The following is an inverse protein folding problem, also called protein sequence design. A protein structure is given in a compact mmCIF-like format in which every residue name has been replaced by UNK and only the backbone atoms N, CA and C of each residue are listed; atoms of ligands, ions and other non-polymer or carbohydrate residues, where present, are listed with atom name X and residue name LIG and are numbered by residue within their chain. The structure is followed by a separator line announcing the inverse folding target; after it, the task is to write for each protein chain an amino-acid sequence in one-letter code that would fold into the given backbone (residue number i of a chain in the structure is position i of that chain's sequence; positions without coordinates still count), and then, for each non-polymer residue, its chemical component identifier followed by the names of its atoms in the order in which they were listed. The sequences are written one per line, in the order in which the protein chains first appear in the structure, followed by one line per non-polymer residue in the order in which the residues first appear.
data_IF_895820286043
#
_entry.id   IF_895820286043
#
_cell.length_a   1.000
_cell.length_b   1.000
_cell.length_c   1.000
_cell.angle_alpha   90.00
_cell.angle_beta   90.00
_cell.angle_gamma   90.00
#
_symmetry.space_group_name_H-M   'P 1'
#
loop_
_entity.id
_entity.type
_entity.pdbx_description
1 polymer ?
#
# COMPACT_ATOMS: atom_id res chain seq x y z
N UNK A 1 5.09 -19.86 7.15
CA UNK A 1 6.29 -20.07 6.28
C UNK A 1 7.75 -20.34 6.53
N UNK A 2 8.57 -19.10 7.60
CA UNK A 2 9.47 -18.93 7.70
C UNK A 2 10.12 -18.83 9.41
N UNK A 3 8.95 -19.12 10.27
CA UNK A 3 9.25 -19.14 11.44
C UNK A 3 10.15 -20.59 11.99
N UNK A 4 11.11 -20.38 12.64
CA UNK A 4 11.98 -21.71 13.12
C UNK A 4 12.58 -22.20 11.97
N UNK A 5 13.13 -21.09 11.09
CA UNK A 5 13.93 -21.70 9.97
C UNK A 5 15.00 -20.63 9.52
N UNK A 6 16.21 -20.84 9.08
CA UNK A 6 17.26 -20.64 9.09
C UNK A 6 17.37 -18.42 8.60
N UNK A 7 16.13 -18.54 7.27
CA UNK A 7 15.92 -17.01 7.01
C UNK A 7 14.90 -16.33 7.94
N UNK A 8 14.20 -16.92 8.66
CA UNK A 8 13.74 -16.49 9.84
C UNK A 8 12.89 -15.17 9.50
N UNK A 9 12.38 -14.55 8.19
CA UNK A 9 12.17 -13.25 8.53
C UNK A 9 10.24 -13.62 8.34
N UNK A 10 9.93 -12.99 8.96
CA UNK A 10 8.44 -13.14 9.56
C UNK A 10 7.33 -11.74 8.83
N UNK A 11 7.64 -10.90 9.05
CA UNK A 11 7.35 -10.37 7.94
C UNK A 11 6.94 -10.22 6.76
N UNK A 12 5.38 -10.07 6.47
CA UNK A 12 5.34 -9.96 5.15
C UNK A 12 5.73 -8.84 4.12
N UNK A 13 5.46 -7.81 4.57
CA UNK A 13 5.80 -6.92 2.94
C UNK A 13 6.59 -5.58 4.08
N UNK A 14 7.25 -4.42 3.70
CA UNK A 14 8.14 -3.00 3.91
C UNK A 14 7.71 -2.70 3.01
N UNK A 15 8.11 -1.30 3.44
CA UNK A 15 7.80 0.39 2.67
C UNK A 15 9.04 0.87 2.54
N UNK A 16 9.98 1.54 1.57
CA UNK A 16 11.10 2.14 1.09
C UNK A 16 10.71 3.44 0.54
N UNK A 17 11.53 4.23 1.52
CA UNK A 17 11.43 5.92 0.92
C UNK A 17 12.35 6.15 -0.23
N UNK A 18 11.72 6.46 -1.65
CA UNK A 18 12.66 6.75 -2.89
C UNK A 18 12.49 8.18 -2.53
N UNK A 19 13.36 9.00 -2.88
CA UNK A 19 14.28 10.23 -2.84
C UNK A 19 14.84 10.57 -4.14
N UNK A 20 14.68 11.64 -4.69
CA UNK A 20 15.38 12.32 -5.78
C UNK A 20 16.31 12.07 -6.27
N UNK A 21 17.09 11.35 -6.54
CA UNK A 21 18.43 11.24 -7.00
C UNK A 21 18.97 9.51 -7.51
N UNK A 22 19.21 9.11 -8.44
CA UNK A 22 20.54 7.84 -8.46
C UNK A 22 20.51 7.17 -7.36
N UNK A 23 21.56 7.61 -6.60
CA UNK A 23 22.57 7.06 -5.40
C UNK A 23 20.85 6.23 -4.82
N UNK A 24 20.15 7.03 -4.25
CA UNK A 24 18.35 6.67 -3.36
C UNK A 24 18.09 5.47 -4.37
N UNK A 25 17.57 6.07 -5.47
CA UNK A 25 16.87 4.97 -6.44
C UNK A 25 17.37 3.73 -6.49
N UNK A 26 18.68 3.19 -7.05
CA UNK A 26 19.46 2.36 -6.88
C UNK A 26 19.93 1.78 -5.54
N UNK A 27 19.92 2.51 -4.48
CA UNK A 27 20.14 2.05 -3.13
C UNK A 27 18.85 1.53 -2.97
N UNK A 28 17.52 1.53 -2.91
CA UNK A 28 16.57 0.95 -2.59
C UNK A 28 16.10 -0.37 -4.08
N UNK A 29 16.68 -0.57 -5.15
CA UNK A 29 16.56 -1.03 -5.86
C UNK A 29 16.99 -2.61 -5.07
N UNK A 30 18.42 -2.18 -5.15
CA UNK A 30 19.21 -3.05 -4.38
C UNK A 30 18.34 -3.78 -2.73
N UNK A 31 17.58 -2.61 -2.38
CA UNK A 31 17.29 -2.88 -0.90
C UNK A 31 16.23 -4.01 -1.70
N UNK A 32 15.46 -3.66 -2.58
CA UNK A 32 14.01 -4.30 -2.70
C UNK A 32 14.38 -6.35 -3.00
N UNK A 33 15.43 -5.85 -4.01
CA UNK A 33 15.93 -7.21 -3.90
C UNK A 33 16.71 -8.24 -2.90
N UNK A 34 17.13 -7.56 -2.29
CA UNK A 34 17.30 -7.97 -0.44
C UNK A 34 15.73 -8.48 0.22
N UNK A 35 14.92 -7.77 -0.02
CA UNK A 35 13.55 -8.17 0.67
C UNK A 35 12.93 -9.73 -0.05
N UNK A 36 13.19 -9.28 -1.42
CA UNK A 36 12.15 -10.55 -2.25
C UNK A 36 12.76 -11.97 -2.32
N UNK A 37 14.34 -11.93 -1.76
CA UNK A 37 15.20 -13.07 -1.72
C UNK A 37 14.66 -13.71 -0.19
N UNK A 38 14.27 -12.93 0.46
CA UNK A 38 13.83 -13.39 1.60
C UNK A 38 12.42 -14.04 1.80
N UNK A 39 11.69 -13.12 0.27
CA UNK A 39 10.32 -13.60 0.11
C UNK A 39 9.41 -12.88 0.79
N UNK A 40 9.54 -11.63 0.69
CA UNK A 40 9.52 -10.08 1.45
C UNK A 40 8.43 -9.42 -0.24
N UNK A 41 7.37 -8.28 0.25
CA UNK A 41 7.05 -7.50 -0.65
C UNK A 41 7.21 -6.12 -0.50
N UNK A 42 7.09 -5.20 -1.43
CA UNK A 42 7.74 -3.93 -1.08
C UNK A 42 6.45 -2.84 -1.66
N UNK A 43 6.90 -1.62 -0.83
CA UNK A 43 5.83 -0.18 -1.48
C UNK A 43 6.67 0.54 -1.71
N UNK A 44 6.50 1.79 -2.57
CA UNK A 44 7.23 2.57 -3.08
C UNK A 44 6.09 4.12 -2.97
N UNK A 45 6.82 4.93 -2.81
CA UNK A 45 6.21 6.41 -2.96
C UNK A 45 6.93 7.12 -4.16
N UNK A 46 6.75 6.86 -5.57
CA UNK A 46 7.11 7.78 -6.46
C UNK A 46 7.20 9.52 -6.23
N UNK A 47 6.38 10.06 -5.69
CA UNK A 47 5.79 11.41 -6.01
C UNK A 47 6.69 12.10 -5.75
N UNK A 48 8.24 11.89 -5.03
CA UNK A 48 9.60 13.24 -4.81
C UNK A 48 10.23 12.78 -6.19
N UNK A 49 10.14 12.42 -7.08
CA UNK A 49 10.77 11.96 -8.55
C UNK A 49 10.37 13.28 -9.10
N UNK A 50 11.81 13.77 -9.61
CA UNK A 50 11.11 14.93 -10.85
C UNK A 50 10.36 14.15 -11.81
N UNK A 51 9.65 15.11 -12.85
CA UNK A 51 8.81 14.94 -13.77
C UNK A 51 9.79 14.67 -14.88
N UNK A 52 9.20 13.57 -16.19
CA UNK A 52 10.03 13.61 -17.03
C UNK A 52 10.22 15.10 -17.91
N UNK A 53 11.31 15.18 -18.38
CA UNK A 53 11.80 16.24 -19.47
C UNK A 53 12.34 17.55 -18.26
N UNK A 54 12.27 17.24 -16.87
CA UNK A 54 13.15 18.15 -15.84
C UNK A 54 14.13 18.05 -15.87
N UNK A 55 15.14 19.42 -15.45
CA UNK A 55 16.65 19.24 -15.75
C UNK A 55 17.56 18.23 -14.66
N UNK A 56 18.46 18.03 -15.49
CA UNK A 56 19.80 17.34 -14.41
C UNK A 56 20.56 18.10 -13.73
N UNK A 57 20.97 19.09 -12.60
CA UNK A 57 21.89 19.56 -12.71
C UNK A 57 23.26 18.84 -12.93
N UNK A 58 23.69 18.20 -12.76
CA UNK A 58 25.34 17.67 -13.06
C UNK A 58 25.50 17.85 -14.85
N UNK A 59 25.10 17.28 -15.73
CA UNK A 59 25.06 17.29 -17.10
C UNK A 59 24.43 17.94 -18.07
N UNK A 60 23.36 18.87 -17.79
CA UNK A 60 22.52 19.47 -18.61
C UNK A 60 21.73 18.94 -19.54
N UNK A 61 21.69 17.42 -19.05
CA UNK A 61 20.30 16.37 -19.58
C UNK A 61 19.08 16.29 -19.24
N UNK A 62 17.94 15.90 -19.60
CA UNK A 62 16.78 15.89 -19.11
C UNK A 62 16.26 14.77 -18.42
N UNK A 63 15.22 14.70 -17.32
CA UNK A 63 15.03 13.63 -16.75
C UNK A 63 14.17 12.80 -17.20
N UNK A 64 14.21 11.17 -17.02
CA UNK A 64 13.28 10.63 -17.97
C UNK A 64 12.17 10.22 -16.72
N UNK A 65 11.44 10.77 -16.19
CA UNK A 65 10.84 10.44 -15.42
C UNK A 65 10.84 9.59 -13.99
N UNK A 66 9.17 9.33 -13.50
CA UNK A 66 9.11 8.06 -12.63
C UNK A 66 8.99 6.83 -13.28
N UNK A 67 7.89 7.17 -14.16
CA UNK A 67 7.49 5.65 -14.91
C UNK A 67 8.89 5.01 -15.44
N UNK A 68 9.79 5.46 -15.66
CA UNK A 68 11.33 5.13 -16.50
C UNK A 68 11.89 3.78 -15.56
N UNK A 69 11.97 5.06 -14.37
CA UNK A 69 12.48 4.15 -12.80
C UNK A 69 11.40 3.19 -12.35
N UNK A 70 10.26 3.10 -12.22
CA UNK A 70 9.79 2.28 -11.99
C UNK A 70 9.98 0.85 -12.66
N UNK A 71 10.01 0.65 -14.26
CA UNK A 71 10.62 -0.23 -15.05
C UNK A 71 11.91 -0.91 -14.31
N UNK A 72 12.55 -0.26 -13.60
CA UNK A 72 14.55 -0.68 -13.29
C UNK A 72 14.00 -1.27 -11.96
N UNK A 73 12.73 -0.97 -11.12
CA UNK A 73 12.33 -2.25 -9.91
C UNK A 73 11.83 -3.12 -10.79
N UNK A 74 10.46 -3.17 -11.50
CA UNK A 74 10.15 -3.90 -11.93
C UNK A 74 10.84 -5.18 -12.80
N UNK A 75 11.86 -4.91 -13.51
CA UNK A 75 12.81 -6.34 -14.12
C UNK A 75 13.57 -6.73 -13.16
N UNK A 76 14.67 -5.40 -11.54
CA UNK A 76 15.16 -6.17 -10.95
C UNK A 76 14.22 -7.27 -10.07
N UNK A 77 12.76 -6.77 -10.05
CA UNK A 77 11.72 -7.83 -9.50
C UNK A 77 11.82 -9.11 -9.77
N UNK A 78 11.52 -9.56 -11.34
CA UNK A 78 11.89 -10.19 -11.98
C UNK A 78 12.69 -11.37 -12.10
N UNK A 79 13.97 -10.41 -12.09
CA UNK A 79 14.84 -11.23 -11.66
C UNK A 79 15.24 -12.21 -10.60
N UNK A 80 15.27 -11.54 -9.38
CA UNK A 80 15.12 -12.28 -8.25
C UNK A 80 14.03 -12.86 -7.99
N UNK A 81 12.75 -13.06 -9.14
CA UNK A 81 11.84 -14.54 -8.71
C UNK A 81 12.30 -15.45 -8.40
N UNK A 82 13.17 -15.98 -9.54
CA UNK A 82 14.08 -16.92 -9.77
C UNK A 82 14.73 -17.48 -8.73
N UNK A 83 14.90 -16.73 -7.57
CA UNK A 83 15.76 -17.45 -6.71
C UNK A 83 14.95 -17.32 -4.73
N UNK A 84 13.59 -17.32 -4.58
CA UNK A 84 12.84 -16.29 -3.52
C UNK A 84 12.06 -17.73 -3.48
N UNK A 85 11.00 -17.64 -2.12
CA UNK A 85 10.28 -18.58 -1.81
C UNK A 85 9.08 -18.62 -2.41
N UNK A 86 9.01 -16.99 -2.58
CA UNK A 86 7.72 -16.46 -3.00
C UNK A 86 7.67 -15.74 -3.58
N UNK A 87 7.02 -15.21 -4.96
CA UNK A 87 6.29 -13.88 -6.05
C UNK A 87 7.16 -12.71 -5.16
N UNK A 88 8.15 -12.00 -5.33
CA UNK A 88 8.37 -10.46 -4.92
C UNK A 88 6.98 -9.68 -5.37
N UNK A 89 6.15 -8.82 -5.14
CA UNK A 89 5.80 -8.00 -5.28
C UNK A 89 5.44 -6.95 -4.94
N UNK A 90 5.29 -5.90 -5.93
CA UNK A 90 5.59 -3.79 -5.83
C UNK A 90 4.10 -3.19 -5.34
N UNK A 91 3.91 -2.23 -4.74
CA UNK A 91 3.12 -1.45 -4.91
C UNK A 91 4.19 -0.13 -5.23
N UNK A 92 3.43 0.86 -6.46
CA UNK A 92 3.85 1.93 -6.38
C UNK A 92 2.75 2.63 -6.52
N UNK A 93 2.99 4.12 -5.80
CA UNK A 93 2.16 5.35 -5.61
C UNK A 93 2.83 6.34 -6.46
N UNK A 94 1.64 7.10 -7.29
CA UNK A 94 1.93 8.26 -7.46
C UNK A 94 1.17 9.68 -7.39
N UNK A 95 1.39 10.70 -7.26
CA UNK A 95 0.36 11.84 -6.39
C UNK A 95 -0.15 11.98 -7.09
N UNK A 96 -1.99 12.05 -7.11
CA UNK A 96 -2.58 12.86 -8.44
C UNK A 96 -2.15 14.16 -8.90
N UNK A 97 -1.81 15.12 -8.38
CA UNK A 97 -1.03 16.77 -9.10
C UNK A 97 0.24 16.21 -9.70
N UNK A 98 1.10 14.74 -9.57
CA UNK A 98 2.45 15.04 -10.51
C UNK A 98 2.32 15.14 -11.72
N UNK A 99 3.10 15.76 -12.64
CA UNK A 99 3.11 15.79 -14.37
C UNK A 99 3.23 14.49 -14.47
N UNK A 100 3.70 13.77 -14.36
CA UNK A 100 3.65 12.71 -14.95
C UNK A 100 2.49 11.03 -14.66
N UNK A 101 1.02 11.98 -13.74
CA UNK A 101 0.21 11.20 -13.21
C UNK A 101 -0.41 10.54 -14.70
N UNK A 102 -0.69 10.95 -15.81
CA UNK A 102 -1.49 10.56 -16.75
C UNK A 102 -0.57 9.04 -17.00
N UNK A 103 0.53 9.56 -17.66
CA UNK A 103 1.40 8.58 -18.12
C UNK A 103 1.62 7.22 -17.30
N UNK A 104 2.12 7.47 -15.83
CA UNK A 104 1.78 6.66 -14.96
C UNK A 104 0.61 5.88 -14.79
N UNK A 105 -0.62 6.45 -15.20
CA UNK A 105 -2.04 5.26 -15.19
C UNK A 105 -2.16 4.74 -16.20
N UNK A 106 -1.67 5.01 -17.23
CA UNK A 106 -1.98 4.43 -18.86
C UNK A 106 -0.15 3.24 -18.54
N UNK A 107 0.41 3.53 -17.97
CA UNK A 107 1.66 2.42 -17.77
C UNK A 107 1.71 1.05 -17.74
N UNK A 108 0.08 0.66 -17.34
CA UNK A 108 -0.02 -0.55 -17.53
C UNK A 108 -0.98 -0.97 -18.70
N UNK A 109 -1.65 0.11 -19.59
CA UNK A 109 -2.37 -0.49 -20.10
C UNK A 109 -2.27 -1.05 -21.67
N UNK A 110 -0.53 -1.51 -21.99
CA UNK A 110 -0.44 -2.52 -22.96
C UNK A 110 -0.24 -4.26 -22.02
N UNK A 111 -0.49 -4.37 -20.92
CA UNK A 111 0.11 -5.67 -20.18
C UNK A 111 0.86 -6.25 -20.55
N UNK A 112 1.76 -5.76 -20.85
CA UNK A 112 3.31 -6.32 -20.73
C UNK A 112 4.39 -5.40 -19.89
N UNK A 113 4.35 -4.18 -19.40
CA UNK A 113 4.80 -3.46 -18.46
C UNK A 113 4.49 -3.48 -17.29
N UNK A 114 5.29 -3.34 -16.25
CA UNK A 114 5.02 -2.95 -14.71
C UNK A 114 4.26 -4.58 -14.30
N UNK A 115 4.53 -5.88 -14.89
CA UNK A 115 3.70 -6.84 -14.25
C UNK A 115 4.03 -7.53 -12.80
N UNK A 116 4.91 -6.91 -12.07
CA UNK A 116 5.46 -7.03 -10.73
C UNK A 116 4.62 -5.90 -9.55
N UNK A 117 4.29 -4.88 -10.56
CA UNK A 117 3.70 -3.92 -9.91
C UNK A 117 2.18 -3.83 -9.68
N UNK A 118 1.45 -3.59 -8.38
CA UNK A 118 0.11 -3.11 -8.71
C UNK A 118 0.90 -1.43 -8.47
N UNK A 119 0.03 -0.72 -8.92
CA UNK A 119 0.22 0.68 -9.45
C UNK A 119 -1.29 1.45 -8.44
N UNK A 120 -1.45 2.28 -7.57
CA UNK A 120 -2.13 3.35 -6.95
C UNK A 120 -2.37 4.64 -7.34
N UNK A 121 -2.92 5.80 -7.39
CA UNK A 121 -2.77 7.11 -6.94
C UNK A 121 -3.32 7.58 -6.11
N UNK A 122 -2.41 8.41 -5.19
CA UNK A 122 -2.41 9.03 -4.22
C UNK A 122 -3.43 10.19 -4.64
N UNK A 123 -4.90 10.25 -4.16
CA UNK A 123 -5.63 11.34 -4.46
C UNK A 123 -5.75 12.42 -3.41
N UNK A 124 -5.85 13.43 -3.27
CA UNK A 124 -6.76 14.47 -2.06
C UNK A 124 -7.83 14.68 -1.57
N UNK A 125 -8.11 15.04 -0.30
CA UNK A 125 -9.70 15.56 -0.44
C UNK A 125 -10.04 16.72 -1.31
N UNK A 126 -9.23 17.44 -1.77
CA UNK A 126 -9.38 18.93 -2.42
C UNK A 126 -9.56 18.66 -3.79
N UNK A 127 -8.86 17.15 -4.63
CA UNK A 127 -8.98 16.47 -5.52
C UNK A 127 -10.66 16.15 -5.58
N UNK A 128 -11.14 14.94 -4.54
CA UNK A 128 -12.16 15.03 -5.02
C UNK A 128 -13.25 15.79 -5.10
N UNK A 129 -13.27 16.77 -4.04
CA UNK A 129 -14.11 17.89 -4.27
C UNK A 129 -14.08 18.76 -5.31
N UNK A 130 -13.30 18.78 -6.46
CA UNK A 130 -13.37 19.13 -7.34
C UNK A 130 -12.99 18.22 -8.93
N UNK A 131 -13.29 16.86 -8.15
CA UNK A 131 -13.41 16.28 -9.32
C UNK A 131 -15.25 15.73 -8.79
N UNK A 132 -15.86 15.99 -7.87
CA UNK A 132 -17.40 16.05 -8.10
C UNK A 132 -18.15 17.29 -8.26
N UNK A 133 -16.97 17.92 -8.29
CA UNK A 133 -18.25 19.50 -9.09
C UNK A 133 -17.66 19.26 -10.54
N UNK A 134 -16.74 18.73 -10.95
CA UNK A 134 -16.27 18.66 -12.23
C UNK A 134 -15.27 19.98 -12.79
N UNK A 135 -14.40 20.09 -11.53
CA UNK A 135 -13.45 21.21 -11.82
C UNK A 135 -12.26 20.54 -12.08
N UNK A 136 -11.32 21.56 -12.70
CA UNK A 136 -9.86 21.14 -13.06
C UNK A 136 -9.09 21.20 -11.85
N UNK A 137 -8.06 20.60 -12.45
CA UNK A 137 -6.65 20.51 -10.95
C UNK A 137 -5.11 21.08 -11.28
N UNK A 138 -4.46 21.24 -10.45
CA UNK A 138 -3.15 21.73 -10.38
C UNK A 138 -2.26 20.80 -10.87
N UNK A 139 -1.32 20.81 -11.74
CA UNK A 139 0.00 19.71 -11.98
C UNK A 139 0.80 21.05 -11.26
N UNK A 140 1.66 19.72 -10.28
CA UNK A 140 2.58 20.65 -9.94
C UNK A 140 4.06 19.62 -9.75
N UNK A 141 5.21 20.65 -9.93
CA UNK A 141 6.51 20.08 -9.78
C UNK A 141 6.89 19.22 -8.52
N UNK A 142 7.05 18.59 -8.23
CA UNK A 142 7.71 18.05 -6.59
C UNK A 142 8.87 18.88 -6.03
N UNK A 143 9.60 18.68 -7.01
CA UNK A 143 11.43 19.77 -7.14
C UNK A 143 10.76 21.41 -6.65
N UNK A 144 10.05 22.01 -7.50
CA UNK A 144 10.24 23.20 -7.60
C UNK A 144 8.97 23.78 -6.43
N UNK A 145 8.05 23.03 -6.78
CA UNK A 145 6.37 23.49 -6.11
C UNK A 145 5.65 24.23 -6.93
N UNK A 146 6.49 24.55 -8.28
CA UNK A 146 5.59 25.22 -9.27
C UNK A 146 4.62 24.66 -9.83
N UNK A 147 3.52 25.46 -10.06
CA UNK A 147 2.17 25.24 -11.09
C UNK A 147 2.81 24.76 -12.62
N UNK A 148 2.73 23.59 -13.31
CA UNK A 148 4.03 23.55 -14.28
C UNK A 148 2.48 22.70 -15.74
N UNK A 149 1.06 22.98 -15.00
CA UNK A 149 0.02 22.14 -16.15
C UNK A 149 -1.13 21.93 -15.28
N UNK A 150 -2.49 21.79 -16.11
CA UNK A 150 -3.75 22.13 -15.20
C UNK A 150 -4.47 20.52 -16.33
N UNK A 151 -5.09 19.75 -15.12
CA UNK A 151 -6.09 18.62 -15.80
C UNK A 151 -7.43 18.34 -15.38
N UNK A 152 -8.38 18.72 -16.35
CA UNK A 152 -9.75 18.43 -16.10
C UNK A 152 -10.00 16.99 -15.06
N UNK A 153 -10.74 17.20 -14.53
CA UNK A 153 -11.51 15.87 -13.31
C UNK A 153 -12.36 14.59 -14.28
N UNK A 154 -12.43 13.67 -14.34
CA UNK A 154 -13.09 12.47 -14.90
C UNK A 154 -14.55 13.21 -14.87
N UNK A 155 -15.39 13.62 -14.04
CA UNK A 155 -16.84 14.20 -14.34
C UNK A 155 -17.05 15.16 -15.25
N UNK A 156 -15.49 16.03 -15.81
CA UNK A 156 -15.36 16.50 -17.18
C UNK A 156 -15.27 16.32 -18.31
N UNK A 157 -15.40 14.77 -18.21
CA UNK A 157 -14.10 14.39 -19.41
C UNK A 157 -15.45 13.06 -19.98
N UNK A 158 -16.08 13.44 -21.48
CA UNK A 158 -16.47 12.73 -21.91
C UNK A 158 -15.64 11.43 -22.95
N UNK A 159 -14.54 11.84 -23.04
CA UNK A 159 -13.53 11.02 -24.00
C UNK A 159 -12.21 10.44 -22.97
N UNK A 160 -11.26 9.67 -23.86
CA UNK A 160 -10.54 8.02 -23.10
C UNK A 160 -9.28 9.11 -22.01
N UNK A 161 -9.29 10.63 -21.83
CA UNK A 161 -8.78 10.72 -20.69
C UNK A 161 -9.34 10.58 -19.20
N UNK A 162 -10.56 10.58 -19.13
CA UNK A 162 -11.12 9.95 -17.83
C UNK A 162 -11.29 8.83 -18.00
N UNK A 163 -11.15 7.84 -18.77
CA UNK A 163 -10.96 6.27 -19.37
C UNK A 163 -9.77 6.01 -18.39
N UNK A 164 -8.44 6.75 -18.73
CA UNK A 164 -7.44 6.07 -18.67
C UNK A 164 -7.70 6.31 -16.38
N UNK A 165 -8.24 6.79 -15.77
CA UNK A 165 -8.94 7.04 -14.55
C UNK A 165 -10.10 6.12 -14.22
N UNK A 166 -10.81 5.78 -14.65
CA UNK A 166 -11.69 4.44 -14.67
C UNK A 166 -11.73 3.37 -14.99
N UNK A 167 -9.82 2.93 -15.42
CA UNK A 167 -9.14 1.83 -15.95
C UNK A 167 -9.34 1.23 -14.26
N UNK A 168 -9.32 -0.35 -14.41
CA UNK A 168 -9.61 -1.47 -13.08
C UNK A 168 -8.38 -1.53 -12.44
N UNK A 169 -7.60 -0.78 -12.50
CA UNK A 169 -6.31 -0.35 -12.02
C UNK A 169 -5.25 0.65 -12.39
N UNK A 170 -5.58 2.10 -11.33
CA UNK A 170 -4.68 2.06 -10.38
C UNK A 170 -5.87 1.65 -9.17
N UNK A 171 -5.38 1.31 -7.55
CA UNK A 171 -5.97 1.31 -6.66
C UNK A 171 -5.96 3.05 -6.50
N UNK A 172 -7.54 3.81 -5.91
CA UNK A 172 -7.65 4.93 -5.28
C UNK A 172 -7.00 4.92 -4.01
N UNK A 173 -6.18 5.87 -3.90
CA UNK A 173 -5.95 6.13 -2.00
C UNK A 173 -6.52 7.69 -1.49
N UNK A 174 -7.25 7.65 -0.97
CA UNK A 174 -8.00 8.41 -0.73
C UNK A 174 -7.30 8.82 1.22
N UNK A 175 -6.62 10.59 1.20
CA UNK A 175 -6.13 10.69 2.43
C UNK A 175 -7.93 11.10 3.09
N UNK A 176 -8.41 9.47 3.76
CA UNK A 176 -9.58 9.72 4.02
C UNK A 176 -9.21 10.52 5.95
N UNK A 177 -10.32 10.62 6.90
CA UNK A 177 -10.07 10.66 8.36
C UNK A 177 -9.12 9.97 8.91
N UNK A 178 -8.71 8.62 8.55
CA UNK A 178 -7.76 7.72 9.09
C UNK A 178 -6.05 8.05 9.64
N UNK A 179 -5.96 9.32 8.90
CA UNK A 179 -4.72 9.82 9.49
C UNK A 179 -4.59 11.20 10.33
N UNK A 180 -6.56 11.83 11.28
CA UNK A 180 -6.25 12.69 12.38
C UNK A 180 -5.98 11.59 13.18
N UNK A 181 -6.06 10.20 13.03
CA UNK A 181 -6.57 9.14 14.84
C UNK A 181 -4.83 8.44 14.15
N UNK A 182 -4.12 8.17 13.25
CA UNK A 182 -3.05 7.54 13.40
C UNK A 182 -2.08 8.12 14.30
N UNK A 183 -2.12 7.20 15.35
CA UNK A 183 -1.40 7.57 16.61
C UNK A 183 0.38 8.05 16.56
N UNK A 184 0.64 8.00 15.26
CA UNK A 184 2.13 8.13 14.73
C UNK A 184 1.90 9.36 13.85
N UNK A 185 2.31 10.30 13.68
CA UNK A 185 1.46 11.60 13.59
C UNK A 185 2.41 11.65 11.89
N UNK A 186 1.50 12.22 10.71
CA UNK A 186 2.01 12.46 10.03
C UNK A 186 1.73 11.98 8.68
N UNK A 187 1.20 11.95 6.97
CA UNK A 187 1.01 11.70 5.97
C UNK A 187 2.27 12.48 5.56
N UNK A 188 2.80 13.58 5.98
CA UNK A 188 4.02 14.14 5.12
C UNK A 188 5.70 12.62 5.17
N UNK A 189 5.14 12.11 6.37
CA UNK A 189 6.06 10.39 6.87
C UNK A 189 5.82 9.17 5.62
N UNK A 190 4.33 9.14 6.04
CA UNK A 190 3.62 8.11 5.21
C UNK A 190 3.32 7.98 3.69
N UNK A 191 3.86 7.86 2.84
CA UNK A 191 3.44 7.68 1.55
C UNK A 191 3.09 6.82 0.92
N UNK A 192 3.30 5.76 1.00
CA UNK A 192 3.13 4.50 0.13
C UNK A 192 2.39 3.45 1.68
N UNK A 193 1.65 2.47 0.53
CA UNK A 193 1.05 0.76 1.57
C UNK A 193 2.24 0.01 1.17
N UNK A 194 1.88 -1.12 1.56
CA UNK A 194 2.33 -2.27 1.25
C UNK A 194 1.88 -2.62 -0.18
N UNK A 195 2.20 -3.82 -0.68
CA UNK A 195 1.62 -4.20 -1.89
C UNK A 195 0.35 -4.40 -2.14
N UNK A 196 -0.71 -4.71 -0.85
CA UNK A 196 -2.41 -5.12 -1.00
C UNK A 196 -3.15 -3.76 -0.46
N UNK A 197 -2.31 -2.67 0.02
CA UNK A 197 -2.92 -1.23 -0.19
C UNK A 197 -3.40 -1.38 1.26
N UNK A 198 -3.21 -2.63 2.09
CA UNK A 198 -4.11 -2.46 3.43
C UNK A 198 -3.45 -2.02 4.72
N UNK A 199 -2.20 -1.38 4.36
CA UNK A 199 -1.28 -0.94 5.40
C UNK A 199 -0.68 0.52 5.01
N UNK A 200 -1.00 1.52 5.34
CA UNK A 200 -0.24 2.92 5.45
C UNK A 200 1.30 2.55 6.86
N UNK A 201 2.24 2.62 5.82
CA UNK A 201 3.67 2.43 6.54
C UNK A 201 4.31 3.62 6.11
N UNK A 202 5.40 3.92 7.38
CA UNK A 202 6.10 4.88 7.69
C UNK A 202 7.33 4.10 6.60
N UNK A 203 8.59 4.58 6.00
CA UNK A 203 9.67 4.12 5.92
C UNK A 203 10.29 3.68 6.55
N UNK A 204 11.11 2.35 5.61
CA UNK A 204 11.02 1.03 6.34
C UNK A 204 10.47 0.63 7.28
N UNK A 205 9.31 0.96 7.41
CA UNK A 205 8.11 0.36 8.49
C UNK A 205 8.02 -1.49 7.69
N UNK A 206 7.60 -2.39 8.77
CA UNK A 206 7.61 -3.97 8.50
C UNK A 206 6.12 -3.67 8.84
N UNK A 207 5.27 -4.73 7.77
CA UNK A 207 3.89 -5.01 7.75
C UNK A 207 3.83 -6.34 8.67
N UNK A 208 3.58 -6.42 10.12
CA UNK A 208 3.57 -7.66 10.47
C UNK A 208 1.90 -7.91 10.92
N UNK A 209 1.58 -9.28 9.94
CA UNK A 209 0.42 -9.32 9.60
C UNK A 209 -0.28 -10.93 10.49
N UNK A 210 -1.64 -11.11 11.25
CA UNK A 210 -2.41 -11.63 11.58
C UNK A 210 -3.65 -11.95 11.10
N UNK A 211 -4.48 -12.98 10.98
CA UNK A 211 -6.00 -12.68 10.64
C UNK A 211 -7.29 -13.24 11.44
N UNK A 212 -8.18 -12.77 11.99
CA UNK A 212 -8.65 -13.73 12.89
C UNK A 212 -10.16 -14.40 12.11
N UNK A 213 -9.89 -15.38 12.42
CA UNK A 213 -11.10 -16.66 11.25
C UNK A 213 -12.47 -16.21 12.39
N UNK A 214 -13.13 -14.92 11.90
CA UNK A 214 -14.66 -14.73 12.31
C UNK A 214 -15.54 -16.12 12.57
N UNK A 215 -15.68 -17.05 11.65
CA UNK A 215 -16.40 -17.76 11.41
C UNK A 215 -16.56 -18.83 12.38
N UNK A 216 -14.48 -18.74 13.54
CA UNK A 216 -14.85 -19.20 14.56
C UNK A 216 -15.09 -18.87 16.47
N UNK A 217 -15.43 -17.28 15.99
CA UNK A 217 -16.04 -16.75 16.89
C UNK A 217 -17.54 -17.19 17.00
N UNK A 218 -18.31 -17.92 17.35
CA UNK A 218 -19.78 -18.34 17.14
C UNK A 218 -20.02 -18.75 18.59
N UNK A 219 -21.38 -18.56 18.90
CA UNK A 219 -22.11 -18.97 19.96
C UNK A 219 -23.32 -19.85 19.57
N UNK A 220 -23.54 -21.07 19.80
CA UNK A 220 -24.91 -21.61 19.52
C UNK A 220 -25.55 -22.00 20.69
N UNK A 221 -26.88 -21.00 20.59
CA UNK A 221 -28.09 -21.36 21.80
C UNK A 221 -29.06 -22.38 21.41
N UNK A 222 -30.10 -22.40 21.80
CA UNK A 222 -30.65 -23.22 21.77
C UNK A 222 -31.70 -23.14 20.19
N UNK A 223 -32.04 -21.67 20.18
CA UNK A 223 -32.76 -20.90 19.07
C UNK A 223 -32.28 -20.12 18.14
N UNK A 224 -30.94 -19.69 18.35
CA UNK A 224 -30.10 -18.75 17.50
C UNK A 224 -28.53 -19.23 17.43
N UNK A 225 -27.90 -18.12 16.91
CA UNK A 225 -26.20 -18.45 16.70
C UNK A 225 -25.82 -16.81 16.80
N UNK A 226 -25.26 -16.70 17.47
CA UNK A 226 -24.77 -15.37 18.24
C UNK A 226 -23.07 -15.43 17.79
N UNK A 227 -22.68 -13.98 17.94
CA UNK A 227 -20.83 -13.76 18.17
C UNK A 227 -20.64 -13.69 19.65
N UNK A 228 -19.70 -14.59 19.50
CA UNK A 228 -18.63 -15.04 20.65
C UNK A 228 -17.45 -13.80 21.16
N UNK A 229 -18.51 -12.66 21.40
CA UNK A 229 -17.29 -11.23 21.98
C UNK A 229 -16.38 -12.07 22.86
N UNK A 230 -16.59 -12.77 24.02
CA UNK A 230 -15.54 -13.39 24.70
C UNK A 230 -14.66 -13.68 24.38
N UNK A 231 -14.91 -15.01 24.11
CA UNK A 231 -13.83 -15.71 23.04
C UNK A 231 -13.11 -15.00 21.76
N UNK A 232 -13.78 -14.12 21.32
CA UNK A 232 -13.10 -13.46 20.27
C UNK A 232 -12.02 -12.23 20.95
N UNK A 233 -12.35 -11.55 22.22
CA UNK A 233 -11.77 -11.12 22.88
C UNK A 233 -10.28 -11.45 22.97
N UNK A 234 -10.47 -12.34 24.02
CA UNK A 234 -9.16 -13.34 24.07
C UNK A 234 -8.51 -13.53 23.26
N UNK A 235 -8.78 -14.36 21.70
CA UNK A 235 -8.01 -14.57 20.68
C UNK A 235 -7.59 -13.49 20.25
N UNK A 236 -7.66 -11.85 20.29
CA UNK A 236 -7.47 -10.76 19.72
C UNK A 236 -6.28 -10.47 20.78
N UNK A 237 -6.48 -10.87 22.21
CA UNK A 237 -5.37 -10.06 23.08
C UNK A 237 -4.38 -11.12 23.08
N UNK A 238 -4.16 -12.38 22.88
CA UNK A 238 -3.15 -13.47 22.40
C UNK A 238 -2.68 -13.18 20.92
N UNK A 239 -3.61 -12.81 20.13
CA UNK A 239 -2.84 -12.11 18.56
C UNK A 239 -2.28 -11.23 18.80
N UNK A 240 -2.69 -10.48 19.23
CA UNK A 240 -1.41 -9.01 19.89
C UNK A 240 -0.38 -9.44 20.31
N UNK A 241 -0.54 -10.20 21.26
CA UNK A 241 0.80 -10.12 22.17
C UNK A 241 1.83 -11.43 21.09
N UNK A 242 1.29 -12.28 20.15
CA UNK A 242 1.96 -12.86 19.07
C UNK A 242 2.56 -12.10 18.10
N UNK A 243 2.28 -11.10 18.07
CA UNK A 243 2.43 -10.22 16.84
C UNK A 243 3.48 -9.74 17.10
N UNK A 244 3.42 -8.92 18.54
CA UNK A 244 4.62 -7.80 19.04
C UNK A 244 5.61 -9.00 19.33
N UNK A 245 5.62 -10.21 19.58
CA UNK A 245 6.72 -11.40 19.97
C UNK A 245 7.42 -11.24 18.65
N UNK A 246 7.05 -11.32 17.27
CA UNK A 246 7.11 -11.36 16.08
C UNK A 246 8.00 -10.66 15.36
N UNK A 247 8.18 -8.81 16.04
CA UNK A 247 8.56 -8.02 15.81
C UNK A 247 10.25 -8.28 16.48
N UNK A 248 10.50 -9.06 17.58
CA UNK A 248 11.49 -9.42 17.87
C UNK A 248 12.44 -10.14 17.83
N UNK A 249 11.05 -11.17 17.24
CA UNK A 249 12.23 -12.58 16.46
C UNK A 249 12.25 -12.42 15.13
N UNK A 250 12.03 -11.80 14.42
CA UNK A 250 12.22 -11.41 13.07
C UNK A 250 13.54 -10.99 12.93
N UNK A 251 14.58 -11.65 11.48
CA UNK A 251 15.56 -11.50 10.86
C UNK A 251 14.98 -10.66 9.57
N UNK A 252 15.48 -9.28 9.77
CA UNK A 252 15.29 -7.96 9.02
C UNK A 252 16.52 -7.90 8.14
N UNK A 253 16.13 -7.86 6.71
CA UNK A 253 17.56 -8.07 5.98
C UNK A 253 18.27 -6.63 5.99
N UNK A 254 17.96 -5.86 6.06
CA UNK A 254 17.80 -4.24 5.94
C UNK A 254 18.39 -3.68 7.67
N UNK A 255 19.36 -3.08 8.29
CA UNK A 255 19.10 -2.22 9.56
C UNK A 255 17.88 -1.54 9.35
N UNK A 256 18.09 -0.67 8.87
CA UNK A 256 17.11 0.58 9.18
C UNK A 256 15.29 -0.22 9.19
N UNK A 257 15.05 -0.95 8.36
CA UNK A 257 14.43 -2.17 8.93
C UNK A 257 13.52 -2.28 9.89
N UNK A 258 15.17 -2.91 10.53
CA UNK A 258 14.78 -3.78 11.96
C UNK A 258 14.51 -2.26 13.26
N UNK A 259 15.16 -1.48 13.15
CA UNK A 259 15.60 -0.32 13.92
C UNK A 259 13.87 0.21 14.02
N UNK A 260 14.04 0.13 13.07
CA UNK A 260 11.93 1.29 12.62
C UNK A 260 10.98 -0.04 13.09
N UNK A 261 10.89 -0.91 12.82
CA UNK A 261 10.04 -2.37 13.33
C UNK A 261 10.41 -2.05 15.28
N UNK A 262 11.44 -2.16 15.28
CA UNK A 262 11.43 -2.51 16.66
C UNK A 262 11.20 -0.58 17.58
N UNK A 263 10.89 -0.24 16.65
CA UNK A 263 11.05 1.17 17.51
C UNK A 263 8.74 1.69 17.24
N UNK A 264 8.67 1.10 16.07
CA UNK A 264 6.76 1.33 16.11
C UNK A 264 6.47 0.45 16.97
N UNK A 265 6.58 -1.16 16.54
CA UNK A 265 6.17 -2.22 17.26
C UNK A 265 4.52 -2.21 16.13
N UNK A 266 5.08 -1.97 15.03
CA UNK A 266 3.70 -1.57 14.27
C UNK A 266 3.14 -3.29 13.99
N UNK A 267 1.74 -3.62 14.09
CA UNK A 267 1.09 -4.99 13.61
C UNK A 267 -0.18 -4.44 13.23
N UNK A 268 -0.35 -5.47 12.12
CA UNK A 268 -1.56 -5.60 11.80
C UNK A 268 -2.34 -6.96 11.85
N UNK A 269 -3.71 -6.40 12.79
CA UNK A 269 -4.82 -8.13 13.50
C UNK A 269 -5.82 -7.65 12.13
N UNK A 270 -5.90 -8.71 10.77
CA UNK A 270 -6.89 -8.34 10.00
C UNK A 270 -8.26 -9.54 10.91
N UNK A 271 -9.05 -9.51 9.58
CA UNK A 271 -9.99 -10.75 10.04
C UNK A 271 -10.11 -11.22 8.39
N UNK A 272 -10.45 -12.64 8.76
CA UNK A 272 -11.45 -13.29 7.65
C UNK A 272 -12.29 -14.22 8.04
N UNK A 273 -13.40 -14.68 7.06
CA UNK A 273 -14.21 -15.91 7.78
C UNK A 273 -15.22 -14.52 8.05
N UNK A 274 -15.69 -13.35 7.24
CA UNK A 274 -17.23 -12.29 7.52
C UNK A 274 -17.88 -13.14 7.18
N UNK A 275 -17.97 -13.56 5.84
CA UNK A 275 -18.90 -14.21 5.14
C UNK A 275 -19.66 -15.44 5.87
N UNK A 276 -18.46 -16.08 6.21
CA UNK A 276 -19.18 -17.50 6.69
C UNK A 276 -19.45 -16.96 8.36
N UNK A 277 -19.28 -16.61 8.93
CA UNK A 277 -20.23 -16.01 9.84
C UNK A 277 -21.69 -15.78 9.92
N UNK A 278 -21.61 -14.80 8.77
CA UNK A 278 -23.02 -13.94 8.60
C UNK A 278 -24.30 -15.43 7.90
N UNK A 279 -23.27 -16.20 7.16
CA UNK A 279 -23.74 -17.32 6.42
C UNK A 279 -24.46 -17.97 7.86
N UNK A 280 -23.82 -18.70 9.41
CA UNK A 280 -24.07 -19.07 10.27
C UNK A 280 -25.03 -18.57 10.91
N UNK A 281 -25.35 -17.62 11.04
CA UNK A 281 -26.05 -16.57 11.75
C UNK A 281 -27.19 -16.24 10.77
N UNK A 282 -27.64 -16.86 9.51
CA UNK A 282 -28.88 -16.71 9.22
C UNK A 282 -28.69 -15.30 8.05
N UNK A 283 -27.75 -14.28 8.35
CA UNK A 283 -27.68 -12.91 8.47
C UNK A 283 -27.55 -12.71 6.62
N UNK A 284 -28.00 -11.90 5.80
CA UNK A 284 -27.65 -11.27 4.40
C UNK A 284 -26.76 -10.44 4.56
N UNK A 285 -25.54 -10.67 3.52
CA UNK A 285 -24.55 -9.31 3.52
C UNK A 285 -24.85 -8.28 3.56
N UNK A 286 -25.44 -7.64 2.55
CA UNK A 286 -26.45 -6.67 2.21
C UNK A 286 -27.01 -5.75 3.57
N UNK A 287 -27.35 -6.82 4.80
CA UNK A 287 -28.77 -6.21 5.54
C UNK A 287 -27.94 -5.22 6.42
N UNK A 288 -29.48 -4.51 6.88
CA UNK A 288 -28.76 -3.64 8.01
C UNK A 288 -28.43 -4.33 9.28
N UNK A 289 -28.55 -5.66 9.49
CA UNK A 289 -28.18 -6.31 10.50
C UNK A 289 -27.05 -6.42 10.33
N UNK A 290 -26.61 -7.09 9.18
CA UNK A 290 -25.02 -7.05 8.72
C UNK A 290 -24.08 -6.18 9.23
N UNK A 291 -24.86 -4.84 8.92
CA UNK A 291 -23.99 -4.11 9.28
C UNK A 291 -23.93 -3.56 10.78
N UNK A 292 -25.18 -3.74 11.64
CA UNK A 292 -25.27 -3.46 13.13
C UNK A 292 -23.94 -4.62 13.47
N UNK A 293 -23.63 -5.84 13.13
CA UNK A 293 -22.49 -6.77 13.39
C UNK A 293 -21.68 -5.88 13.29
N UNK A 294 -21.38 -5.34 12.01
CA UNK A 294 -20.01 -5.25 11.60
C UNK A 294 -19.74 -3.43 12.49
N UNK A 295 -20.20 -2.99 12.45
CA UNK A 295 -20.34 -1.93 13.37
C UNK A 295 -19.98 -1.60 14.75
N UNK A 296 -19.83 -2.70 15.52
CA UNK A 296 -19.49 -2.78 16.80
C UNK A 296 -17.93 -3.45 16.77
N UNK A 297 -17.19 -3.97 15.38
CA UNK A 297 -15.60 -3.83 15.22
C UNK A 297 -14.98 -2.93 15.18
N UNK A 298 -15.67 -1.71 14.80
CA UNK A 298 -14.95 -0.49 14.78
C UNK A 298 -14.73 0.68 15.90
#
# INVERSE_FOLDING_TARGET
MNAGRELQQLSACFVLPVEDSLDSIFTKVKETALIHKSGGGTGFAFSRLRPEGDVVGSTGGVASGPVSFINAFDAATDVVKQGGTRRGANMGILHVTHPDVLSFIRSKEDGTRLSNFNISVAVTEDFMVKAENGEDYDLVNPRTGDVVGSLSTPAKCSDNDGAGLAHRRPGYRVPGPHHRDNRTRSWETSRSTNPCGEQPLLPYESCNLGSLNLARMVRYTDDDVLVDWERMSEVITTAVHMLDCVIDMNDYPIQEIADMSRRTRRIGLGVMGWSDLLIQMGVRYDSVEALGIGAVTS
#
